data_IF_459359798058
#
_entry.id   IF_459359798058
#
_cell.length_a   1.000
_cell.length_b   1.000
_cell.length_c   1.000
_cell.angle_alpha   90.00
_cell.angle_beta   90.00
_cell.angle_gamma   90.00
#
_symmetry.space_group_name_H-M   'P 1'
#
loop_
_entity.id
_entity.type
_entity.pdbx_description
1 polymer ?
#
# COMPACT_ATOMS: atom_id res chain seq x y z
N UNK A 1 0.87 18.51 -27.97
CA UNK A 1 1.56 17.42 -28.37
C UNK A 1 0.58 16.36 -28.15
N UNK A 2 -0.19 15.68 -29.44
CA UNK A 2 -1.44 15.34 -29.39
C UNK A 2 -0.75 13.90 -29.28
N UNK A 3 -1.14 13.49 -27.86
CA UNK A 3 -1.13 11.70 -27.77
C UNK A 3 -1.47 10.76 -28.42
N UNK A 4 -1.19 10.16 -29.13
CA UNK A 4 -1.63 9.33 -30.29
C UNK A 4 -2.84 8.19 -29.62
N UNK A 5 -4.10 8.15 -29.95
CA UNK A 5 -5.35 7.18 -29.08
C UNK A 5 -4.75 5.64 -29.08
N UNK A 6 -3.49 5.09 -30.08
CA UNK A 6 -2.99 4.11 -30.56
C UNK A 6 -2.07 4.32 -29.01
N UNK A 7 -1.46 4.67 -28.45
CA UNK A 7 -0.50 4.70 -27.41
C UNK A 7 -1.31 4.49 -26.01
N UNK A 8 -2.55 4.71 -26.25
CA UNK A 8 -3.20 5.07 -24.65
C UNK A 8 -3.80 3.38 -25.11
N UNK A 9 -4.55 2.97 -25.93
CA UNK A 9 -4.86 1.66 -25.80
C UNK A 9 -3.79 0.52 -26.05
N UNK A 10 -2.35 0.54 -26.20
CA UNK A 10 -1.67 0.01 -25.83
C UNK A 10 -1.22 -0.15 -24.16
N UNK A 11 -1.27 0.84 -23.62
CA UNK A 11 -1.00 1.51 -22.55
C UNK A 11 -2.14 0.80 -21.34
N UNK A 12 -3.15 0.90 -22.06
CA UNK A 12 -4.69 -0.05 -20.81
C UNK A 12 -4.40 -1.31 -21.12
N UNK A 13 -3.95 -1.67 -22.35
CA UNK A 13 -3.39 -3.21 -22.05
C UNK A 13 -2.54 -4.11 -21.76
N UNK A 14 -1.40 -3.26 -21.59
CA UNK A 14 -0.47 -3.24 -20.79
C UNK A 14 -0.35 -3.83 -19.26
N UNK A 15 -1.13 -2.06 -19.21
CA UNK A 15 -1.63 -1.86 -17.48
C UNK A 15 -2.64 -3.37 -16.99
N UNK A 16 -3.51 -3.59 -17.54
CA UNK A 16 -4.79 -4.77 -17.91
C UNK A 16 -3.92 -6.02 -17.27
N UNK A 17 -2.81 -6.75 -18.72
CA UNK A 17 -1.32 -7.30 -18.02
C UNK A 17 -1.13 -7.43 -16.70
N UNK A 18 -0.62 -6.72 -15.72
CA UNK A 18 -0.59 -5.89 -14.54
C UNK A 18 -1.22 -6.80 -13.84
N UNK A 19 -2.65 -6.70 -13.56
CA UNK A 19 -3.64 -6.76 -13.04
C UNK A 19 -3.72 -8.21 -13.07
N UNK A 20 -3.85 -9.03 -13.89
CA UNK A 20 -3.52 -10.35 -14.06
C UNK A 20 -2.37 -11.31 -13.85
N UNK A 21 -1.73 -10.83 -13.37
CA UNK A 21 -0.29 -11.12 -13.36
C UNK A 21 0.95 -11.85 -14.16
N UNK A 22 -0.26 -11.39 -15.72
CA UNK A 22 0.74 -11.21 -16.56
C UNK A 22 1.80 -10.78 -17.06
N UNK A 23 2.16 -9.85 -16.50
CA UNK A 23 3.02 -8.78 -16.06
C UNK A 23 3.58 -8.39 -15.17
N UNK A 24 4.65 -7.87 -15.00
CA UNK A 24 5.15 -7.45 -13.44
C UNK A 24 4.68 -6.06 -13.69
N UNK A 25 4.19 -5.85 -11.88
CA UNK A 25 4.23 -4.40 -11.25
C UNK A 25 5.25 -3.56 -12.38
N UNK A 26 4.76 -2.36 -12.62
CA UNK A 26 5.08 -1.11 -13.19
C UNK A 26 4.68 0.10 -13.00
N UNK A 27 4.55 0.70 -11.69
CA UNK A 27 4.14 2.23 -11.11
C UNK A 27 3.99 3.07 -12.07
N UNK A 28 5.41 2.92 -13.40
CA UNK A 28 5.53 4.34 -13.65
C UNK A 28 4.65 4.12 -15.37
N UNK A 29 4.10 3.15 -15.70
CA UNK A 29 3.26 2.78 -16.75
C UNK A 29 1.87 3.13 -16.47
N UNK A 30 1.22 2.69 -14.94
CA UNK A 30 0.20 2.87 -14.58
C UNK A 30 0.29 4.95 -14.60
N UNK A 31 0.98 5.18 -14.01
CA UNK A 31 1.19 7.00 -13.88
C UNK A 31 1.26 7.39 -14.96
N UNK A 32 1.51 6.62 -16.09
CA UNK A 32 1.78 7.41 -17.50
C UNK A 32 0.37 7.45 -17.91
N UNK A 33 -0.46 6.19 -17.35
CA UNK A 33 -1.56 6.15 -17.85
C UNK A 33 -2.51 7.07 -17.42
N UNK A 34 -2.73 7.40 -16.05
CA UNK A 34 -3.32 8.18 -15.44
C UNK A 34 -2.75 9.51 -15.99
N UNK A 35 -1.61 10.40 -16.33
CA UNK A 35 -1.33 11.36 -16.60
C UNK A 35 -2.39 11.24 -18.48
N UNK A 36 -2.04 10.31 -19.19
CA UNK A 36 -2.47 10.34 -20.38
C UNK A 36 -4.19 10.93 -20.47
N UNK A 37 -5.18 10.12 -19.51
CA UNK A 37 -6.30 10.12 -19.22
C UNK A 37 -6.61 11.93 -18.43
N UNK A 38 -5.57 12.78 -17.79
CA UNK A 38 -5.99 13.36 -17.65
C UNK A 38 -5.58 14.85 -18.42
N UNK A 39 -4.92 14.39 -19.96
CA UNK A 39 -4.58 15.04 -21.20
C UNK A 39 -5.61 15.45 -22.44
N UNK A 40 -6.12 13.97 -22.05
CA UNK A 40 -7.58 13.63 -22.94
C UNK A 40 -8.78 13.60 -22.43
N UNK A 41 -9.37 14.22 -21.62
CA UNK A 41 -10.45 14.22 -21.21
C UNK A 41 -11.96 13.74 -21.85
N UNK A 42 -12.35 12.72 -21.30
CA UNK A 42 -13.66 12.09 -22.27
C UNK A 42 -14.85 12.37 -21.27
N UNK A 43 -15.75 12.81 -22.18
CA UNK A 43 -17.36 13.08 -21.70
C UNK A 43 -17.83 12.27 -20.60
N UNK A 44 -18.34 12.80 -19.70
CA UNK A 44 -18.92 11.99 -18.57
C UNK A 44 -20.30 11.43 -19.13
N UNK A 45 -20.59 10.02 -18.39
CA UNK A 45 -21.03 9.20 -19.10
C UNK A 45 -21.33 8.28 -20.16
N UNK A 46 -20.19 8.17 -20.66
CA UNK A 46 -19.93 7.66 -22.12
C UNK A 46 -19.08 6.72 -21.54
N UNK A 47 -19.16 5.44 -22.54
CA UNK A 47 -18.84 4.11 -21.99
C UNK A 47 -17.25 4.34 -22.06
N UNK A 48 -16.58 4.67 -22.70
CA UNK A 48 -15.03 5.29 -23.16
C UNK A 48 -14.55 6.09 -21.17
N UNK A 49 -15.59 6.53 -20.39
CA UNK A 49 -15.52 7.34 -19.06
C UNK A 49 -15.78 6.02 -18.41
N UNK A 50 -16.69 5.36 -18.80
CA UNK A 50 -16.82 3.92 -17.39
C UNK A 50 -15.25 3.09 -17.68
N UNK A 51 -15.16 3.06 -18.97
CA UNK A 51 -14.04 1.95 -18.93
C UNK A 51 -12.61 2.10 -18.33
N UNK A 52 -12.21 3.85 -18.17
CA UNK A 52 -11.47 4.13 -17.96
C UNK A 52 -11.28 4.24 -16.21
N UNK A 53 -12.46 4.30 -15.91
CA UNK A 53 -13.19 4.78 -14.61
C UNK A 53 -12.37 3.11 -13.55
N UNK A 54 -13.12 2.27 -14.78
CA UNK A 54 -13.04 0.57 -13.91
C UNK A 54 -11.29 0.80 -14.03
N UNK A 55 -10.47 0.82 -15.09
CA UNK A 55 -9.03 1.20 -15.21
C UNK A 55 -8.26 1.58 -14.16
N UNK A 56 -8.72 2.75 -13.48
CA UNK A 56 -8.10 3.65 -12.61
C UNK A 56 -8.70 3.08 -11.37
N UNK A 57 -9.43 2.67 -11.10
CA UNK A 57 -9.98 2.21 -9.68
C UNK A 57 -9.72 0.58 -9.91
N UNK A 58 -9.22 -0.27 -10.75
CA UNK A 58 -7.61 -1.15 -10.72
C UNK A 58 -6.41 -1.28 -10.24
N UNK A 59 -5.77 -0.02 -10.88
CA UNK A 59 -4.59 0.61 -10.38
C UNK A 59 -4.57 0.87 -9.02
N UNK A 60 -5.28 1.82 -8.67
CA UNK A 60 -5.31 1.85 -7.03
C UNK A 60 -5.29 0.54 -6.33
N UNK A 61 -6.35 -0.54 -6.67
CA UNK A 61 -6.49 -1.54 -5.99
C UNK A 61 -5.41 -2.29 -6.06
N UNK A 62 -4.80 -2.36 -7.16
CA UNK A 62 -3.22 -2.87 -7.52
C UNK A 62 -2.20 -2.52 -6.63
N UNK A 63 -2.28 -0.72 -6.14
CA UNK A 63 -1.44 -0.52 -6.04
C UNK A 63 -1.39 -0.64 -4.40
N UNK A 64 -2.26 -0.80 -4.08
CA UNK A 64 -2.43 -1.36 -2.32
C UNK A 64 -1.65 -2.75 -1.91
N UNK A 65 -1.83 -3.44 -3.23
CA UNK A 65 -1.28 -5.11 -2.94
C UNK A 65 0.55 -5.10 -3.19
N UNK A 66 0.86 -4.12 -3.70
CA UNK A 66 2.35 -3.75 -3.57
C UNK A 66 2.77 -2.99 -2.48
N UNK A 67 2.43 -2.11 -2.30
CA UNK A 67 3.07 -0.44 -1.43
C UNK A 67 1.71 0.36 -1.06
N UNK A 68 1.04 0.30 -0.33
CA UNK A 68 0.10 0.27 0.33
C UNK A 68 -0.48 2.12 0.47
N UNK A 69 1.26 2.22 0.86
CA UNK A 69 0.95 4.04 1.29
C UNK A 69 1.66 5.14 -0.06
N UNK A 70 2.42 4.72 -0.25
CA UNK A 70 3.53 5.48 -1.53
C UNK A 70 2.83 5.67 -3.09
N UNK A 71 2.25 4.20 -3.38
CA UNK A 71 1.89 4.04 -4.83
C UNK A 71 0.51 4.20 -4.74
N UNK A 72 -0.35 3.98 -3.49
CA UNK A 72 -2.38 4.53 -4.07
C UNK A 72 -2.27 5.76 -4.15
N UNK A 73 -1.22 6.13 -2.94
CA UNK A 73 -1.54 7.45 -2.34
C UNK A 73 -1.08 8.63 -3.99
N UNK A 74 -0.19 8.35 -4.29
CA UNK A 74 0.45 8.76 -5.66
C UNK A 74 -0.33 8.55 -7.03
N UNK A 75 -1.24 7.49 -7.13
CA UNK A 75 -2.28 7.42 -8.13
C UNK A 75 -3.56 7.80 -7.73
N UNK A 76 -4.09 8.52 -6.43
CA UNK A 76 -5.13 9.53 -6.25
C UNK A 76 -4.32 10.79 -6.60
N UNK A 77 -3.11 11.30 -6.60
CA UNK A 77 -3.20 12.79 -6.70
C UNK A 77 -3.37 13.00 -8.16
N UNK A 78 -3.07 12.17 -9.48
CA UNK A 78 -3.57 11.95 -10.24
C UNK A 78 -4.97 11.97 -11.22
N UNK A 79 -5.47 11.86 -10.22
CA UNK A 79 -7.13 11.73 -10.33
C UNK A 79 -7.80 13.21 -11.11
N UNK A 80 -8.49 13.10 -12.05
CA UNK A 80 -9.11 14.11 -12.67
C UNK A 80 -10.74 14.50 -11.64
N UNK A 81 -11.09 15.22 -11.54
CA UNK A 81 -12.59 15.59 -11.11
C UNK A 81 -13.88 14.84 -12.07
N UNK A 82 -13.69 14.84 -13.11
CA UNK A 82 -14.15 13.55 -13.85
C UNK A 82 -14.39 11.95 -13.23
N UNK A 83 -12.80 12.14 -12.76
CA UNK A 83 -12.43 10.20 -12.85
C UNK A 83 -12.83 10.20 -11.21
N UNK A 84 -13.04 11.44 -10.49
CA UNK A 84 -13.50 11.10 -9.43
C UNK A 84 -15.27 11.02 -9.04
N UNK A 85 -15.65 12.02 -9.89
CA UNK A 85 -17.31 11.33 -10.25
C UNK A 85 -17.93 9.45 -10.49
N UNK A 86 -16.80 8.90 -10.80
CA UNK A 86 -17.02 7.16 -11.18
C UNK A 86 -16.93 6.83 -10.03
N UNK A 87 -18.39 6.00 -9.74
CA UNK A 87 -18.96 4.71 -8.64
C UNK A 87 -17.77 4.11 -8.14
N UNK A 88 -16.76 3.73 -9.18
CA UNK A 88 -15.71 2.37 -9.06
C UNK A 88 -14.80 3.17 -8.58
N UNK A 89 -14.26 4.30 -9.06
CA UNK A 89 -13.29 5.13 -8.40
C UNK A 89 -13.41 5.12 -7.19
N UNK A 90 -14.66 5.90 -6.69
CA UNK A 90 -15.42 6.39 -5.36
C UNK A 90 -15.35 4.97 -4.48
N UNK A 91 -15.29 3.88 -4.89
CA UNK A 91 -15.23 2.39 -3.92
C UNK A 91 -13.67 2.31 -4.22
N UNK A 92 -13.14 2.29 -5.16
CA UNK A 92 -11.21 2.10 -4.60
C UNK A 92 -10.54 2.67 -3.77
N UNK A 93 -11.43 4.17 -3.53
CA UNK A 93 -10.88 5.30 -2.60
C UNK A 93 -11.48 5.38 -1.01
N UNK A 94 -12.77 4.59 -1.09
CA UNK A 94 -13.26 4.15 -0.02
C UNK A 94 -12.37 3.23 0.48
N UNK A 95 -12.07 1.87 0.19
CA UNK A 95 -11.08 1.07 0.24
C UNK A 95 -9.04 1.65 0.64
N UNK A 96 -8.99 2.46 -0.38
CA UNK A 96 -7.60 2.73 0.15
C UNK A 96 -7.53 3.56 1.51
N UNK A 97 -8.46 4.53 1.28
CA UNK A 97 -8.65 4.92 2.59
C UNK A 97 -8.45 4.46 3.86
N UNK A 98 -9.93 3.20 4.34
CA UNK A 98 -10.21 2.23 4.92
C UNK A 98 -8.54 1.74 5.48
N UNK A 99 -7.70 1.20 4.11
CA UNK A 99 -6.78 0.75 4.64
C UNK A 99 -5.51 1.47 5.18
N UNK A 100 -5.10 2.83 4.55
CA UNK A 100 -4.17 3.29 5.19
C UNK A 100 -4.61 4.05 6.33
N UNK A 101 -5.82 4.25 7.12
CA UNK A 101 -6.49 4.05 8.09
C UNK A 101 -6.35 2.88 8.84
N UNK A 102 -6.15 1.73 8.37
CA UNK A 102 -6.05 0.04 9.28
C UNK A 102 -7.25 0.10 9.86
N UNK A 103 -8.74 0.75 9.54
CA UNK A 103 -9.75 0.38 9.87
C UNK A 103 -10.24 -1.03 9.11
N UNK A 104 -9.46 -2.07 9.33
CA UNK A 104 -9.56 -3.56 8.40
C UNK A 104 -10.91 -3.76 9.06
N UNK A 105 -11.53 -4.07 10.19
CA UNK A 105 -13.22 -4.76 9.95
C UNK A 105 -13.84 -4.06 8.95
N UNK A 106 -13.72 -2.35 8.04
CA UNK A 106 -14.61 -1.79 7.42
C UNK A 106 -14.09 -2.14 6.05
N UNK A 107 -13.08 -2.23 6.15
CA UNK A 107 -12.25 -2.67 4.65
C UNK A 107 -12.60 -4.14 4.51
N UNK A 108 -12.56 -4.95 4.86
CA UNK A 108 -12.93 -6.22 4.79
C UNK A 108 -14.36 -6.43 4.38
N UNK A 109 -15.48 -5.49 4.82
CA UNK A 109 -17.22 -5.78 4.80
C UNK A 109 -16.78 -4.83 3.34
N UNK A 110 -16.10 -4.06 3.28
CA UNK A 110 -16.38 -3.40 1.85
C UNK A 110 -15.76 -4.44 1.03
N UNK A 111 -14.80 -4.70 0.97
CA UNK A 111 -13.80 -6.26 -0.36
C UNK A 111 -15.06 -6.82 -0.52
N UNK A 112 -16.21 -7.18 0.61
CA UNK A 112 -17.50 -8.43 0.60
C UNK A 112 -18.21 -8.08 -0.17
N UNK A 113 -18.78 -6.53 -0.54
CA UNK A 113 -19.87 -5.59 -1.28
C UNK A 113 -19.67 -6.47 -3.13
N UNK A 114 -20.51 -7.14 -3.99
CA UNK A 114 -20.34 -7.20 -4.84
C UNK A 114 -19.89 -6.17 -5.72
N UNK A 115 -20.02 -5.16 -6.00
CA UNK A 115 -19.46 -3.91 -7.03
C UNK A 115 -17.97 -3.82 -6.72
N UNK A 116 -17.32 -4.45 -5.50
CA UNK A 116 -15.69 -4.29 -5.71
C UNK A 116 -15.61 -5.24 -5.48
N UNK A 117 -15.96 -6.76 -5.07
CA UNK A 117 -15.20 -7.92 -5.32
C UNK A 117 -15.40 -8.35 -6.78
N UNK A 118 -15.87 -7.81 -8.21
CA UNK A 118 -16.09 -7.48 -9.20
C UNK A 118 -14.81 -6.73 -9.56
N UNK A 119 -14.20 -5.67 -8.70
CA UNK A 119 -13.19 -4.97 -9.27
C UNK A 119 -11.68 -5.73 -9.08
N UNK A 120 -11.54 -6.34 -7.79
CA UNK A 120 -10.81 -6.92 -7.40
C UNK A 120 -10.48 -8.34 -7.86
N UNK A 121 -11.44 -9.05 -8.29
CA UNK A 121 -11.52 -10.01 -9.18
C UNK A 121 -10.79 -10.61 -10.28
N UNK A 122 -9.79 -9.47 -11.08
CA UNK A 122 -9.27 -9.73 -11.56
C UNK A 122 -7.74 -9.13 -11.61
N UNK A 123 -7.56 -8.64 -10.10
CA UNK A 123 -6.37 -8.48 -9.74
C UNK A 123 -5.96 -9.72 -8.45
N UNK A 124 -4.80 -10.76 -9.42
CA UNK A 124 -4.26 -11.77 -8.82
C UNK A 124 -3.58 -11.68 -7.63
N UNK A 125 -3.71 -12.54 -6.64
CA UNK A 125 -3.01 -12.51 -5.68
C UNK A 125 -3.42 -11.15 -4.67
N UNK A 126 -4.49 -10.72 -4.65
CA UNK A 126 -5.07 -9.45 -3.98
C UNK A 126 -4.92 -10.03 -2.24
N UNK A 127 -6.28 -10.94 -1.98
CA UNK A 127 -6.31 -11.27 -0.76
C UNK A 127 -4.84 -11.57 0.27
N UNK A 128 -4.13 -12.84 -0.34
CA UNK A 128 -2.63 -12.75 0.28
C UNK A 128 -2.16 -11.95 0.06
N UNK A 129 -1.58 -10.85 -0.84
CA UNK A 129 -0.42 -9.73 -0.53
C UNK A 129 -1.10 -8.71 0.33
N UNK A 130 -2.37 -8.31 0.29
CA UNK A 130 -3.02 -7.67 1.53
C UNK A 130 -3.23 -8.30 2.57
N UNK A 131 -2.80 -9.55 3.54
CA UNK A 131 -2.58 -10.06 4.33
C UNK A 131 -1.51 -9.95 4.86
N UNK A 132 -0.63 -9.80 3.61
CA UNK A 132 1.11 -10.09 3.71
C UNK A 132 1.43 -8.63 4.15
N UNK A 133 1.24 -7.76 3.35
CA UNK A 133 0.96 -6.28 3.94
C UNK A 133 0.51 -6.30 5.47
N UNK A 134 -0.01 -5.84 5.47
CA UNK A 134 -0.88 -6.20 7.01
C UNK A 134 0.12 -7.49 7.94
N UNK A 135 0.62 -8.26 7.99
CA UNK A 135 1.10 -8.85 8.72
C UNK A 135 2.75 -8.23 8.92
N UNK A 136 2.70 -8.04 7.63
CA UNK A 136 4.52 -6.69 8.16
C UNK A 136 4.40 -5.52 8.97
N UNK A 137 3.17 -4.84 8.79
CA UNK A 137 2.87 -3.87 9.73
C UNK A 137 2.54 -4.39 11.24
N UNK A 138 1.96 -5.57 11.49
CA UNK A 138 2.02 -6.11 12.87
C UNK A 138 3.28 -6.90 13.52
N UNK A 139 4.00 -6.79 12.54
CA UNK A 139 5.01 -7.51 12.61
C UNK A 139 6.12 -6.51 13.50
N UNK A 140 6.50 -5.19 12.77
CA UNK A 140 6.90 -4.08 13.11
C UNK A 140 6.38 -3.28 14.48
N UNK A 141 5.20 -3.48 14.57
CA UNK A 141 4.26 -3.12 15.63
C UNK A 141 3.89 -3.44 16.96
N UNK A 142 3.86 -5.04 17.07
CA UNK A 142 4.05 -5.52 18.00
C UNK A 142 4.42 -6.79 18.45
N UNK A 143 5.02 -7.06 19.58
CA UNK A 143 6.01 -8.08 20.34
C UNK A 143 5.13 -9.18 20.38
N UNK A 144 3.59 -9.04 21.18
CA UNK A 144 2.77 -10.13 21.19
C UNK A 144 1.27 -9.28 21.23
N UNK A 145 0.62 -10.33 20.71
CA UNK A 145 -1.12 -9.91 20.01
C UNK A 145 -1.52 -11.09 20.19
N UNK A 146 -3.31 -10.80 21.02
CA UNK A 146 -3.96 -12.28 20.59
C UNK A 146 -4.40 -12.78 19.42
N UNK A 147 -4.37 -14.11 19.48
CA UNK A 147 -4.73 -14.89 18.10
C UNK A 147 -6.53 -14.57 17.65
N UNK A 148 -7.10 -14.07 18.53
CA UNK A 148 -8.39 -13.78 17.78
C UNK A 148 -8.11 -12.27 17.32
N UNK A 149 -7.54 -11.04 18.04
CA UNK A 149 -6.98 -10.02 17.43
C UNK A 149 -6.61 -10.34 15.83
N UNK A 150 -5.64 -11.11 15.97
CA UNK A 150 -4.75 -11.24 14.51
C UNK A 150 -5.43 -11.50 13.32
N UNK A 151 -6.84 -12.85 13.51
CA UNK A 151 -7.23 -13.72 13.22
C UNK A 151 -8.80 -12.27 12.26
N UNK A 152 -8.98 -11.25 13.38
CA UNK A 152 -9.71 -9.85 12.58
C UNK A 152 -9.40 -9.27 11.68
N UNK A 153 -7.86 -8.77 12.25
CA UNK A 153 -7.11 -7.91 11.10
C UNK A 153 -6.79 -8.91 9.90
N UNK A 154 -6.34 -10.13 9.76
CA UNK A 154 -5.93 -10.76 8.33
C UNK A 154 -7.10 -11.32 7.61
N UNK A 155 -8.75 -10.89 8.70
CA UNK A 155 -9.61 -11.77 7.98
C UNK A 155 -9.37 -13.29 8.00
N UNK A 156 -9.07 -13.96 8.76
CA UNK A 156 -8.81 -15.36 8.68
C UNK A 156 -9.39 -16.02 9.60
N UNK A 157 -9.94 -17.08 9.95
CA UNK A 157 -9.97 -18.01 11.52
C UNK A 157 -9.56 -19.67 10.73
N UNK A 158 -9.84 -20.08 12.19
CA UNK A 158 -9.81 -22.05 12.16
C UNK A 158 -7.79 -22.21 11.46
N UNK A 159 -7.80 -23.08 10.93
CA UNK A 159 -6.99 -23.82 10.10
C UNK A 159 -6.31 -22.98 9.22
N UNK A 160 -6.90 -21.92 8.75
CA UNK A 160 -6.64 -20.81 7.55
C UNK A 160 -5.50 -20.22 8.43
N UNK A 161 -6.18 -19.34 9.47
CA UNK A 161 -5.45 -18.63 10.63
C UNK A 161 -4.11 -19.34 10.95
N UNK A 162 -3.79 -20.67 11.32
CA UNK A 162 -2.91 -21.41 11.73
C UNK A 162 -2.24 -21.86 10.90
N UNK A 163 -2.28 -21.89 9.50
CA UNK A 163 -1.74 -22.46 8.12
C UNK A 163 -1.05 -21.37 7.64
N UNK A 164 -1.34 -19.73 7.84
CA UNK A 164 -0.72 -18.32 7.51
C UNK A 164 0.16 -18.04 8.48
N UNK A 165 0.06 -18.22 10.21
CA UNK A 165 0.85 -17.89 11.43
C UNK A 165 2.34 -18.93 10.94
N UNK A 166 2.00 -20.24 10.61
CA UNK A 166 2.89 -21.20 10.07
C UNK A 166 4.09 -20.89 9.23
N UNK A 167 3.52 -19.82 7.81
CA UNK A 167 4.39 -19.72 6.95
C UNK A 167 4.94 -18.77 6.83
N UNK A 168 4.32 -17.63 8.10
CA UNK A 168 5.53 -16.51 8.46
C UNK A 168 6.13 -16.98 9.68
N UNK A 169 6.63 -18.46 9.89
CA UNK A 169 7.79 -18.80 10.89
C UNK A 169 6.98 -18.37 12.22
N UNK A 170 5.84 -17.68 12.58
CA UNK A 170 5.76 -16.81 13.78
C UNK A 170 5.31 -18.50 14.93
N UNK A 171 4.75 -18.17 16.25
CA UNK A 171 5.06 -19.28 17.47
C UNK A 171 3.40 -18.60 18.19
N UNK A 172 2.86 -19.05 18.67
CA UNK A 172 1.37 -18.96 19.42
C UNK A 172 1.88 -20.36 20.54
N UNK A 173 1.33 -19.14 21.42
CA UNK A 173 1.13 -19.33 23.23
C UNK A 173 0.31 -19.38 23.80
N UNK A 174 -0.09 -20.73 23.72
CA UNK A 174 -2.23 -20.51 23.92
C UNK A 174 -2.78 -19.33 22.96
N UNK A 175 -3.11 -18.43 23.62
CA UNK A 175 -3.92 -17.76 22.86
C UNK A 175 -3.26 -16.05 22.37
N UNK A 176 -1.61 -16.39 22.72
CA UNK A 176 -0.98 -14.94 22.66
C UNK A 176 0.09 -15.83 20.99
N UNK A 177 -0.09 -15.00 20.03
CA UNK A 177 0.94 -14.74 19.19
C UNK A 177 2.55 -14.06 19.60
N UNK A 178 3.43 -14.43 19.16
CA UNK A 178 4.37 -14.17 19.65
C UNK A 178 5.46 -14.01 18.25
N UNK A 179 5.39 -12.87 18.54
CA UNK A 179 6.74 -12.20 17.02
C UNK A 179 8.03 -11.91 17.26
N UNK A 180 8.35 -11.64 15.79
CA UNK A 180 10.12 -11.79 16.28
C UNK A 180 10.82 -10.53 16.24
N UNK A 181 11.47 -10.22 17.53
CA UNK A 181 11.80 -8.82 17.77
C UNK A 181 12.65 -8.18 17.29
N UNK A 182 12.20 -7.06 16.70
CA UNK A 182 13.06 -5.96 15.90
C UNK A 182 12.90 -4.72 16.54
N UNK A 183 14.35 -3.81 16.17
CA UNK A 183 14.02 -2.69 16.35
C UNK A 183 13.30 -1.64 16.96
N UNK A 184 12.29 -1.55 15.48
CA UNK A 184 10.84 -1.08 15.49
C UNK A 184 9.95 -1.55 16.55
N UNK A 185 10.09 -2.18 16.75
CA UNK A 185 8.88 -2.95 17.75
C UNK A 185 9.43 -3.19 19.50
N UNK A 186 10.82 -2.61 19.82
CA UNK A 186 11.19 -3.17 20.84
C UNK A 186 11.33 -1.98 21.09
N UNK A 187 11.68 -1.46 22.72
CA UNK A 187 11.74 -0.27 23.25
C UNK A 187 13.52 -0.09 22.91
N UNK A 188 13.75 0.95 22.29
CA UNK A 188 15.47 1.11 22.63
C UNK A 188 15.83 1.15 24.08
N UNK A 189 16.03 0.36 24.81
CA UNK A 189 16.79 0.19 25.76
C UNK A 189 17.92 1.76 25.83
N UNK A 190 17.60 2.56 26.71
CA UNK A 190 17.70 3.55 26.66
C UNK A 190 18.87 3.98 26.66
N UNK A 191 19.21 4.16 25.21
CA UNK A 191 20.52 4.54 24.86
C UNK A 191 20.89 5.80 25.44
N UNK A 192 21.25 5.85 26.72
CA UNK A 192 21.77 6.85 27.44
C UNK A 192 22.45 7.89 25.95
N UNK A 193 22.31 8.92 25.43
CA UNK A 193 23.16 9.43 24.44
C UNK A 193 23.81 10.58 25.67
N UNK A 194 25.02 10.02 25.83
CA UNK A 194 26.24 10.13 26.57
C UNK A 194 26.67 11.09 24.96
N UNK A 195 26.67 11.89 25.30
CA UNK A 195 27.56 12.98 24.35
C UNK A 195 29.25 12.46 24.71
N UNK A 196 29.42 11.94 24.00
CA UNK A 196 30.58 11.23 24.63
C UNK A 196 32.06 12.43 23.21
N UNK A 197 31.48 13.70 23.30
CA UNK A 197 32.62 14.72 22.84
C UNK A 197 33.83 14.39 23.35
N UNK A 198 34.72 13.75 21.87
CA UNK A 198 36.07 13.43 22.00
C UNK A 198 36.40 14.79 21.97
N UNK A 199 37.83 15.10 22.91
CA UNK A 199 38.72 16.49 22.89
C UNK A 199 39.45 16.64 21.19
N UNK A 200 39.60 15.52 20.24
CA UNK A 200 39.89 16.21 18.89
C UNK A 200 38.91 17.24 18.14
N UNK A 201 37.27 17.22 18.32
CA UNK A 201 36.49 17.28 17.98
C UNK A 201 36.27 18.39 18.35
N UNK A 202 36.97 19.30 19.41
CA UNK A 202 36.94 20.56 19.98
C UNK A 202 37.83 21.20 19.34
N UNK A 203 39.22 20.24 18.66
CA UNK A 203 40.48 21.28 18.57
C UNK A 203 40.42 22.04 17.36
N UNK A 204 39.26 21.87 16.57
CA UNK A 204 39.06 23.23 15.42
C UNK A 204 38.33 24.14 16.02
N UNK A 205 37.47 24.15 16.98
CA UNK A 205 37.12 25.18 17.89
C UNK A 205 38.94 26.30 18.93
N UNK A 206 39.17 25.06 19.09
CA UNK A 206 40.37 25.51 20.34
C UNK A 206 41.64 26.35 18.95
N UNK A 207 41.83 26.11 18.18
CA UNK A 207 42.77 26.44 17.31
C UNK A 207 42.48 27.58 16.57
N UNK A 208 40.94 27.77 16.08
CA UNK A 208 40.27 28.85 15.74
C UNK A 208 40.62 30.01 16.45
N UNK A 209 40.31 29.77 17.99
CA UNK A 209 40.18 30.95 18.69
C UNK A 209 41.54 31.03 19.33
N UNK A 210 42.56 30.59 19.08
CA UNK A 210 44.24 30.38 19.49
C UNK A 210 44.75 31.65 18.34
N UNK A 211 44.50 31.55 16.80
CA UNK A 211 44.86 32.18 16.03
C UNK A 211 44.29 34.01 15.93
N UNK A 212 43.64 34.13 16.59
CA UNK A 212 42.78 35.40 16.78
C UNK A 212 43.47 36.48 17.47
N UNK A 213 43.97 35.97 18.12
CA UNK A 213 45.82 37.18 18.85
C UNK A 213 46.90 37.13 17.73
#
# INVERSE_FOLDING_TARGET
MSVLPEQISQLETSVAAQFSGAQEYNLSEMMNLLKFYNFDPVEVGTEAAKARGLIVARIIIKSLTVSPRADAAAACYLLSATLLEDENVQAALTLQEQFECIRLDAFWASVAKPAVAALIEPVVGFFDNIRDVIAGVVSITYQRLSLSLFGTLVNLSGAELTQFISSKGWTVEGDVLSLPLVPENTSSDGSVVSDNIQLPQLTKLITYASTSN
#
